data_IF_472038958203
#
_entry.id   IF_472038958203
#
_cell.length_a   1.000
_cell.length_b   1.000
_cell.length_c   1.000
_cell.angle_alpha   90.00
_cell.angle_beta   90.00
_cell.angle_gamma   90.00
#
_symmetry.space_group_name_H-M   'P 1'
#
loop_
_entity.id
_entity.type
_entity.pdbx_description
1 polymer ?
#
# COMPACT_ATOMS: atom_id res chain seq x y z
N UNK A 1 -22.89 53.65 53.14
CA UNK A 1 -23.39 55.02 52.44
C UNK A 1 -24.09 54.32 50.81
N UNK A 2 -25.67 53.90 51.22
CA UNK A 2 -25.87 53.31 49.40
C UNK A 2 -25.51 52.63 48.57
N UNK A 3 -25.47 51.17 48.33
CA UNK A 3 -27.36 50.66 48.59
C UNK A 3 -27.28 51.00 46.60
N UNK A 4 -27.28 50.31 45.55
CA UNK A 4 -28.61 50.57 44.80
C UNK A 4 -28.86 48.40 43.85
N UNK A 5 -29.90 48.09 44.28
CA UNK A 5 -30.03 46.83 43.54
C UNK A 5 -30.81 47.26 42.38
N UNK A 6 -31.28 46.37 41.09
CA UNK A 6 -32.21 46.59 40.20
C UNK A 6 -31.82 44.44 40.04
N UNK A 7 -33.14 44.31 40.50
CA UNK A 7 -33.92 42.46 39.98
C UNK A 7 -35.04 42.78 39.27
N UNK A 8 -34.83 42.08 37.92
CA UNK A 8 -36.03 41.80 37.15
C UNK A 8 -36.17 40.60 37.31
N UNK A 9 -37.49 39.78 37.29
CA UNK A 9 -37.63 38.58 36.96
C UNK A 9 -38.63 38.29 35.58
N UNK A 10 -38.73 37.16 34.91
CA UNK A 10 -39.68 36.57 34.02
C UNK A 10 -38.82 36.26 33.10
N UNK A 11 -38.86 34.66 32.20
CA UNK A 11 -39.46 33.87 32.33
C UNK A 11 -38.76 32.98 31.40
N UNK A 12 -38.83 31.67 31.65
CA UNK A 12 -39.94 30.71 31.82
C UNK A 12 -40.21 30.19 30.20
N UNK A 13 -39.42 29.72 29.32
CA UNK A 13 -39.53 28.79 27.77
C UNK A 13 -38.60 27.88 28.12
N UNK A 14 -39.02 26.65 28.38
CA UNK A 14 -38.71 25.26 28.25
C UNK A 14 -39.11 24.79 26.91
N UNK A 15 -38.04 24.72 26.47
CA UNK A 15 -38.01 23.95 24.98
C UNK A 15 -37.92 22.53 24.95
N UNK A 16 -39.25 21.50 24.93
CA UNK A 16 -39.34 20.68 24.62
C UNK A 16 -38.77 19.31 23.84
N UNK A 17 -38.14 18.81 24.33
CA UNK A 17 -36.95 17.47 23.16
C UNK A 17 -38.32 16.73 22.54
N UNK A 18 -38.55 16.12 21.50
CA UNK A 18 -39.36 15.33 20.82
C UNK A 18 -38.61 14.08 21.19
N UNK A 19 -39.87 12.99 21.58
CA UNK A 19 -39.02 11.74 21.66
C UNK A 19 -38.96 10.82 20.49
N UNK A 20 -37.84 9.57 20.94
CA UNK A 20 -38.23 9.11 19.52
C UNK A 20 -38.41 7.75 20.43
N UNK A 21 -39.29 7.06 19.84
CA UNK A 21 -39.31 6.38 20.53
C UNK A 21 -39.19 4.32 19.72
N UNK A 22 -38.45 4.44 21.11
CA UNK A 22 -37.70 2.60 20.99
C UNK A 22 -38.95 1.89 20.33
N UNK A 23 -38.85 1.62 18.93
CA UNK A 23 -39.53 0.63 17.95
C UNK A 23 -38.80 -0.41 18.13
N UNK A 24 -38.98 -1.26 19.41
CA UNK A 24 -38.84 -3.10 18.72
C UNK A 24 -39.48 -3.46 18.08
N UNK A 25 -39.03 -4.21 16.67
CA UNK A 25 -39.55 -5.04 16.11
C UNK A 25 -38.97 -6.33 15.58
N UNK A 26 -39.42 -6.96 16.43
CA UNK A 26 -39.22 -8.53 16.64
C UNK A 26 -38.86 -8.98 14.54
N UNK A 27 -38.03 -9.77 14.00
CA UNK A 27 -37.65 -10.49 13.33
C UNK A 27 -37.57 -12.26 13.62
N UNK A 28 -38.27 -12.84 12.95
CA UNK A 28 -38.69 -14.05 13.07
C UNK A 28 -37.89 -14.48 12.38
N UNK A 29 -37.26 -15.65 13.03
CA UNK A 29 -36.37 -16.99 13.12
C UNK A 29 -36.63 -17.51 11.38
N UNK A 30 -36.27 -17.65 10.36
CA UNK A 30 -36.79 -19.16 9.48
C UNK A 30 -35.34 -19.48 9.02
N UNK A 31 -35.12 -20.42 8.85
CA UNK A 31 -33.69 -21.44 9.27
C UNK A 31 -33.70 -22.09 7.62
N UNK A 32 -33.10 -22.26 6.41
CA UNK A 32 -33.07 -23.02 5.65
C UNK A 32 -31.42 -23.16 5.56
N UNK A 33 -31.42 -24.37 6.53
CA UNK A 33 -30.02 -25.45 6.11
C UNK A 33 -30.06 -25.56 4.23
N UNK A 34 -28.94 -25.54 3.84
CA UNK A 34 -28.29 -25.98 2.94
C UNK A 34 -26.56 -26.78 2.56
N UNK A 35 -26.14 -27.51 3.45
CA UNK A 35 -25.06 -28.38 3.30
C UNK A 35 -24.72 -29.10 2.20
N UNK A 36 -23.64 -28.82 1.89
CA UNK A 36 -22.73 -29.65 0.78
C UNK A 36 -23.01 -30.36 -0.20
N UNK A 37 -21.91 -29.91 -1.22
CA UNK A 37 -21.16 -30.91 -2.07
C UNK A 37 -19.82 -30.59 -3.14
N UNK A 38 -19.03 -30.48 -2.08
CA UNK A 38 -17.78 -30.52 -3.20
C UNK A 38 -17.89 -32.37 -3.43
N UNK A 39 -17.59 -32.36 -4.48
CA UNK A 39 -17.25 -34.22 -4.88
C UNK A 39 -16.21 -33.79 -6.04
N UNK A 40 -14.86 -34.34 -5.85
CA UNK A 40 -14.03 -34.53 -6.99
C UNK A 40 -14.15 -36.13 -7.04
N UNK A 41 -13.91 -35.96 -8.57
CA UNK A 41 -14.01 -37.46 -9.29
C UNK A 41 -12.94 -38.26 -8.51
N UNK A 42 -13.36 -39.21 -8.22
CA UNK A 42 -12.14 -40.12 -7.58
C UNK A 42 -12.30 -41.52 -8.55
N UNK A 43 -11.48 -42.03 -9.58
CA UNK A 43 -11.86 -43.74 -9.87
C UNK A 43 -11.55 -44.29 -8.90
N UNK A 44 -12.47 -45.07 -8.85
CA UNK A 44 -12.02 -46.37 -7.93
C UNK A 44 -11.42 -47.11 -8.88
N UNK A 45 -9.79 -47.67 -8.40
CA UNK A 45 -8.84 -48.84 -8.70
C UNK A 45 -9.47 -50.16 -8.25
N UNK A 46 -9.70 -51.24 -9.05
CA UNK A 46 -10.34 -52.58 -8.48
C UNK A 46 -8.93 -53.03 -8.24
N UNK A 47 -8.55 -53.74 -6.93
CA UNK A 47 -7.79 -54.89 -7.08
C UNK A 47 -8.17 -55.96 -7.29
N UNK A 48 -7.13 -56.83 -8.05
CA UNK A 48 -7.43 -58.21 -8.38
C UNK A 48 -7.34 -58.89 -7.40
N UNK A 49 -8.07 -59.92 -7.32
CA UNK A 49 -7.79 -61.04 -6.62
C UNK A 49 -8.29 -62.46 -7.40
N UNK A 50 -6.80 -62.81 -7.57
CA UNK A 50 -6.59 -64.07 -8.06
C UNK A 50 -7.48 -65.31 -8.11
N UNK A 51 -7.33 -65.89 -9.06
CA UNK A 51 -8.15 -67.17 -9.48
C UNK A 51 -7.58 -68.05 -9.77
N UNK A 52 -7.12 -69.72 -9.68
CA UNK A 52 -5.90 -70.49 -9.72
C UNK A 52 -6.28 -70.63 -11.13
N UNK A 53 -5.31 -71.60 -11.81
CA UNK A 53 -5.50 -72.16 -12.90
C UNK A 53 -6.13 -73.88 -13.05
N UNK A 54 -6.67 -73.76 -14.36
CA UNK A 54 -6.84 -75.20 -15.19
C UNK A 54 -7.13 -75.20 -15.87
N UNK A 55 -6.31 -75.37 -17.19
CA UNK A 55 -7.03 -76.23 -18.59
C UNK A 55 -6.64 -75.85 -20.05
N UNK A 56 -5.66 -76.72 -20.08
CA UNK A 56 -5.12 -77.13 -21.69
C UNK A 56 -6.13 -77.49 -23.08
N UNK A 57 -5.80 -76.26 -23.91
CA UNK A 57 -5.84 -76.66 -25.09
C UNK A 57 -4.88 -76.38 -25.74
N UNK A 58 -4.39 -76.84 -26.91
CA UNK A 58 -2.96 -76.55 -27.96
C UNK A 58 -3.73 -75.73 -29.20
N UNK A 59 -3.40 -74.96 -29.82
CA UNK A 59 -3.38 -74.81 -31.52
C UNK A 59 -2.53 -73.68 -31.67
N UNK A 60 -1.63 -73.41 -32.35
CA UNK A 60 -0.89 -72.41 -33.06
C UNK A 60 -1.36 -71.72 -33.83
N UNK A 61 -0.60 -70.57 -33.48
CA UNK A 61 -0.50 -69.63 -35.07
C UNK A 61 0.85 -68.55 -34.47
N UNK A 62 1.99 -68.49 -34.87
CA UNK A 62 2.90 -67.40 -34.59
C UNK A 62 2.63 -66.24 -35.01
N UNK A 63 2.02 -65.54 -34.39
CA UNK A 63 2.02 -64.13 -35.00
C UNK A 63 3.09 -63.19 -34.65
N UNK A 64 3.95 -62.96 -35.76
CA UNK A 64 4.88 -62.33 -36.23
C UNK A 64 4.63 -60.76 -35.32
N UNK A 65 5.27 -60.28 -34.38
CA UNK A 65 5.01 -58.98 -34.00
C UNK A 65 5.90 -58.01 -34.67
N UNK A 66 4.90 -57.12 -35.63
CA UNK A 66 4.93 -56.45 -36.30
C UNK A 66 4.55 -54.85 -35.41
N UNK A 67 5.51 -54.76 -34.61
CA UNK A 67 5.00 -53.51 -33.93
C UNK A 67 5.93 -52.59 -32.93
N UNK A 68 7.43 -53.09 -33.31
CA UNK A 68 8.68 -52.09 -32.77
C UNK A 68 9.12 -51.14 -33.29
N UNK A 69 8.86 -50.00 -32.16
CA UNK A 69 8.94 -48.53 -32.70
C UNK A 69 10.66 -48.79 -33.15
N UNK A 70 11.38 -48.95 -34.34
CA UNK A 70 12.73 -48.92 -34.66
C UNK A 70 12.96 -47.85 -34.67
N UNK A 71 14.00 -47.13 -33.42
CA UNK A 71 15.15 -45.99 -33.21
C UNK A 71 15.85 -45.00 -34.35
N UNK A 72 16.26 -44.24 -34.26
CA UNK A 72 16.18 -43.57 -35.32
C UNK A 72 18.19 -43.86 -35.73
N UNK A 73 18.87 -44.10 -36.75
CA UNK A 73 20.10 -44.44 -36.63
C UNK A 73 21.19 -43.84 -35.74
N UNK A 74 20.87 -42.66 -35.24
CA UNK A 74 22.10 -41.99 -34.57
C UNK A 74 21.04 -41.61 -33.18
N UNK A 75 21.61 -42.18 -32.53
CA UNK A 75 21.13 -41.64 -31.32
C UNK A 75 23.11 -41.67 -30.77
N UNK A 76 22.66 -40.39 -29.68
CA UNK A 76 24.52 -39.83 -29.51
C UNK A 76 24.77 -41.07 -28.64
N UNK A 77 26.39 -40.30 -28.36
CA UNK A 77 27.44 -41.30 -27.86
C UNK A 77 27.73 -42.79 -27.20
N UNK A 78 27.17 -43.11 -26.92
CA UNK A 78 27.18 -44.72 -25.86
C UNK A 78 26.51 -46.02 -26.49
N UNK A 79 26.07 -46.33 -27.54
CA UNK A 79 25.12 -46.87 -27.95
C UNK A 79 25.93 -47.97 -28.60
N UNK A 80 25.56 -49.34 -28.50
CA UNK A 80 25.91 -50.15 -29.56
C UNK A 80 24.92 -50.31 -30.89
N UNK A 81 24.55 -50.94 -31.82
CA UNK A 81 23.50 -51.07 -32.88
C UNK A 81 22.49 -52.24 -32.36
N UNK A 82 23.15 -52.85 -31.74
CA UNK A 82 22.23 -53.97 -31.38
C UNK A 82 21.12 -54.11 -30.03
N UNK A 83 21.36 -52.91 -29.37
CA UNK A 83 20.40 -52.57 -28.11
C UNK A 83 18.91 -51.92 -28.61
N UNK A 84 17.86 -53.23 -28.06
CA UNK A 84 16.34 -52.68 -28.16
C UNK A 84 16.01 -51.03 -27.36
N UNK A 85 15.73 -50.63 -27.72
CA UNK A 85 14.96 -49.44 -26.95
C UNK A 85 14.38 -49.87 -26.33
N UNK A 86 14.72 -49.17 -25.03
CA UNK A 86 13.48 -49.72 -23.33
C UNK A 86 12.77 -48.61 -23.32
N UNK A 87 11.44 -48.51 -23.66
CA UNK A 87 10.52 -47.85 -23.60
C UNK A 87 10.24 -47.07 -22.18
N UNK A 88 10.72 -47.82 -20.99
CA UNK A 88 11.12 -47.40 -19.71
C UNK A 88 12.08 -46.12 -19.50
N UNK A 89 13.06 -46.20 -20.78
CA UNK A 89 14.56 -45.62 -20.23
C UNK A 89 14.07 -44.15 -21.22
N UNK A 90 13.52 -44.27 -22.04
CA UNK A 90 13.10 -43.04 -23.12
C UNK A 90 13.77 -41.73 -22.66
N UNK A 91 14.15 -41.66 -21.65
CA UNK A 91 15.02 -40.28 -20.98
C UNK A 91 16.54 -40.08 -21.31
N UNK A 92 16.94 -41.23 -21.52
CA UNK A 92 18.27 -41.87 -21.48
C UNK A 92 18.56 -41.51 -22.93
N UNK A 93 17.53 -41.66 -23.82
CA UNK A 93 17.90 -41.30 -25.10
C UNK A 93 17.42 -40.18 -25.80
N UNK A 94 17.44 -39.62 -25.64
CA UNK A 94 16.62 -38.14 -25.85
C UNK A 94 17.54 -37.17 -26.35
N UNK A 95 17.87 -37.14 -27.37
CA UNK A 95 18.95 -35.85 -28.02
C UNK A 95 18.70 -34.76 -27.09
N UNK A 96 19.55 -34.62 -26.25
CA UNK A 96 19.78 -33.23 -25.68
C UNK A 96 19.18 -31.90 -26.66
N UNK A 97 19.87 -32.17 -27.57
CA UNK A 97 19.25 -30.64 -28.82
C UNK A 97 18.01 -30.72 -29.04
N UNK A 98 17.53 -31.80 -28.96
CA UNK A 98 15.67 -31.61 -29.27
C UNK A 98 14.96 -31.53 -28.05
N UNK A 99 15.29 -32.10 -26.73
CA UNK A 99 14.92 -31.52 -25.64
C UNK A 99 14.98 -29.82 -25.24
N UNK A 100 16.47 -29.27 -25.90
CA UNK A 100 16.54 -27.53 -25.56
C UNK A 100 15.60 -27.02 -26.92
N UNK A 101 15.75 -27.02 -28.03
CA UNK A 101 14.68 -26.71 -29.21
C UNK A 101 13.44 -26.81 -28.70
N UNK A 102 13.17 -28.18 -27.92
CA UNK A 102 11.89 -28.13 -27.69
C UNK A 102 11.32 -27.34 -26.31
N UNK A 103 12.41 -27.26 -25.63
CA UNK A 103 12.44 -26.16 -24.48
C UNK A 103 12.30 -24.99 -24.75
N UNK A 104 13.20 -24.45 -25.69
CA UNK A 104 13.25 -23.52 -26.74
C UNK A 104 11.92 -22.75 -27.23
N UNK A 105 11.78 -23.77 -27.97
CA UNK A 105 10.07 -23.81 -28.52
C UNK A 105 8.76 -23.64 -28.10
N UNK A 106 8.59 -23.87 -26.58
CA UNK A 106 7.61 -23.70 -25.79
C UNK A 106 7.61 -22.54 -25.00
N UNK A 107 9.22 -22.35 -24.86
CA UNK A 107 9.45 -20.64 -24.31
C UNK A 107 8.81 -19.95 -25.16
N UNK A 108 9.24 -19.80 -26.22
CA UNK A 108 9.05 -18.66 -27.12
C UNK A 108 7.74 -18.40 -28.06
N UNK A 109 6.60 -19.96 -27.85
CA UNK A 109 5.37 -20.12 -28.13
C UNK A 109 4.79 -19.62 -27.14
N UNK A 110 5.26 -19.76 -25.91
CA UNK A 110 4.31 -18.99 -24.51
C UNK A 110 4.69 -17.46 -24.12
N UNK A 111 6.13 -17.21 -24.89
CA UNK A 111 6.45 -15.67 -25.00
C UNK A 111 5.30 -15.61 -26.09
N UNK A 112 5.13 -15.97 -27.05
CA UNK A 112 4.53 -15.19 -28.28
C UNK A 112 2.88 -15.32 -28.25
N UNK A 113 2.28 -16.20 -27.04
CA UNK A 113 0.87 -16.33 -27.07
C UNK A 113 0.79 -15.23 -25.89
N UNK A 114 1.52 -15.13 -25.24
CA UNK A 114 1.71 -13.80 -23.87
C UNK A 114 1.61 -12.44 -24.73
N UNK A 115 1.85 -12.53 -26.01
CA UNK A 115 2.18 -11.14 -26.75
C UNK A 115 1.19 -11.01 -27.61
N UNK A 116 0.43 -12.03 -28.46
CA UNK A 116 -0.20 -12.44 -29.46
C UNK A 116 -2.06 -12.32 -28.84
N UNK A 117 -2.02 -12.77 -27.39
CA UNK A 117 -3.49 -12.78 -26.80
C UNK A 117 -3.73 -11.63 -26.05
N UNK A 118 -4.00 -10.86 -27.40
CA UNK A 118 -4.82 -9.09 -27.16
C UNK A 118 -5.95 -9.68 -25.66
N UNK A 119 -5.41 -9.67 -24.04
CA UNK A 119 -6.77 -10.03 -23.89
C UNK A 119 -7.09 -8.13 -23.70
N UNK A 120 -8.60 -8.24 -23.78
CA UNK A 120 -9.00 -6.82 -23.75
C UNK A 120 -8.64 -6.79 -22.25
N UNK A 121 -8.24 -5.93 -21.46
CA UNK A 121 -7.91 -4.98 -20.37
C UNK A 121 -8.74 -4.44 -19.95
N UNK A 122 -9.97 -3.94 -20.99
CA UNK A 122 -10.91 -3.17 -20.63
C UNK A 122 -12.26 -3.78 -19.83
N UNK A 123 -12.36 -4.92 -20.34
CA UNK A 123 -13.30 -6.08 -19.45
C UNK A 123 -12.70 -6.82 -18.36
N UNK A 124 -11.96 -6.76 -17.95
CA UNK A 124 -11.17 -6.81 -16.38
C UNK A 124 -11.18 -5.82 -15.73
N UNK A 125 -12.56 -6.48 -14.72
CA UNK A 125 -13.18 -5.78 -13.68
C UNK A 125 -12.49 -6.16 -12.42
N UNK A 126 -12.05 -4.92 -11.34
CA UNK A 126 -11.23 -5.45 -9.82
C UNK A 126 -12.66 -6.24 -9.67
N UNK A 127 -12.63 -6.90 -7.92
CA UNK A 127 -13.32 -7.89 -7.71
C UNK A 127 -14.41 -7.14 -6.73
N UNK A 128 -13.48 -6.19 -6.10
CA UNK A 128 -14.36 -5.23 -4.97
C UNK A 128 -14.65 -4.11 -5.23
N UNK A 129 -15.41 -3.19 -5.12
CA UNK A 129 -16.41 -1.77 -5.05
C UNK A 129 -14.22 -0.96 -4.07
N UNK A 130 -13.94 0.37 -5.19
CA UNK A 130 -12.84 0.64 -4.10
C UNK A 130 -13.55 1.93 -2.93
N UNK A 131 -14.66 1.91 -2.66
CA UNK A 131 -15.69 2.61 -2.08
C UNK A 131 -16.18 1.65 -0.86
N UNK A 132 -15.83 0.36 -0.67
CA UNK A 132 -16.00 -1.10 0.13
C UNK A 132 -14.86 -0.59 1.04
N UNK A 133 -13.87 -0.96 0.69
CA UNK A 133 -12.36 -1.24 1.04
C UNK A 133 -11.94 0.19 2.08
N UNK A 134 -12.03 1.38 1.11
CA UNK A 134 -11.92 2.71 2.00
C UNK A 134 -12.76 2.84 3.18
N UNK A 135 -14.41 2.53 3.15
CA UNK A 135 -15.43 2.15 3.78
C UNK A 135 -15.05 1.47 5.56
N UNK A 136 -13.91 0.48 4.79
CA UNK A 136 -13.60 -0.24 6.30
C UNK A 136 -12.64 0.11 6.44
N UNK A 137 -11.65 0.84 5.80
CA UNK A 137 -10.41 1.57 6.83
C UNK A 137 -10.78 2.58 7.25
N UNK A 138 -12.12 3.17 6.89
CA UNK A 138 -12.76 4.38 7.64
C UNK A 138 -12.47 3.74 8.98
N UNK A 139 -13.95 2.57 9.22
CA UNK A 139 -14.59 2.39 10.22
C UNK A 139 -13.08 1.62 11.16
N UNK A 140 -11.59 1.60 10.66
CA UNK A 140 -10.79 1.10 11.50
C UNK A 140 -9.89 2.38 12.34
N UNK A 141 -9.92 3.74 11.37
CA UNK A 141 -9.57 4.68 12.12
C UNK A 141 -10.95 5.53 12.81
N UNK A 142 -12.13 5.28 12.82
CA UNK A 142 -12.80 5.36 14.23
C UNK A 142 -12.66 4.96 15.59
N UNK A 143 -11.77 3.91 15.54
CA UNK A 143 -11.60 3.33 16.70
C UNK A 143 -9.66 3.78 16.72
N UNK A 144 -9.03 3.67 15.80
CA UNK A 144 -7.73 4.11 15.81
C UNK A 144 -7.45 5.15 15.13
N UNK A 145 -7.92 6.47 15.25
CA UNK A 145 -7.93 7.86 14.37
C UNK A 145 -6.58 8.43 14.38
N UNK A 146 -5.59 8.16 15.23
CA UNK A 146 -4.25 8.14 14.74
C UNK A 146 -3.46 7.32 13.47
N UNK A 147 -4.11 6.35 13.57
CA UNK A 147 -3.44 5.30 12.25
C UNK A 147 -4.02 5.79 10.10
N UNK A 148 -4.76 6.65 10.50
CA UNK A 148 -5.17 7.65 9.68
C UNK A 148 -4.20 8.12 9.03
N UNK A 149 -3.04 8.58 9.66
CA UNK A 149 -2.34 10.00 9.07
C UNK A 149 -0.96 9.02 9.07
N UNK A 150 -0.30 7.85 9.58
CA UNK A 150 0.05 6.87 9.65
C UNK A 150 0.28 5.64 8.10
N UNK A 151 -1.38 5.89 7.94
CA UNK A 151 -1.78 5.40 6.99
C UNK A 151 -1.39 5.82 5.46
N UNK A 152 -1.08 7.48 5.48
CA UNK A 152 -0.86 7.94 4.40
C UNK A 152 0.75 8.26 4.01
N UNK A 153 1.32 7.74 5.81
CA UNK A 153 2.67 7.85 5.71
C UNK A 153 3.29 6.42 4.93
N UNK A 154 2.33 5.09 5.07
CA UNK A 154 3.10 4.08 4.98
C UNK A 154 3.19 4.03 3.00
N UNK A 155 2.09 5.20 2.57
CA UNK A 155 1.97 5.48 0.79
C UNK A 155 3.27 5.82 0.50
N UNK A 156 3.82 7.17 1.36
CA UNK A 156 5.27 7.51 0.88
C UNK A 156 6.40 6.73 1.25
N UNK A 157 6.37 6.11 2.57
CA UNK A 157 7.71 4.81 2.77
C UNK A 157 7.48 3.59 1.09
N UNK A 158 6.13 3.23 1.12
CA UNK A 158 6.24 2.41 0.10
C UNK A 158 6.68 2.97 -1.62
N UNK A 159 6.19 4.09 -1.52
CA UNK A 159 6.43 4.96 -3.27
C UNK A 159 8.17 5.49 -2.77
N UNK A 160 8.55 5.91 -2.08
CA UNK A 160 9.87 6.18 -1.95
C UNK A 160 11.01 4.74 -1.53
N UNK A 161 10.44 3.63 -0.82
CA UNK A 161 11.12 2.09 -1.08
C UNK A 161 11.06 1.52 -2.46
N UNK A 162 10.37 1.73 -3.40
CA UNK A 162 10.22 1.39 -4.62
C UNK A 162 10.54 2.15 -5.24
N UNK A 163 11.04 3.99 -5.07
CA UNK A 163 12.23 4.55 -5.81
C UNK A 163 13.66 4.35 -5.39
N UNK A 164 13.85 3.32 -4.61
CA UNK A 164 15.28 3.59 -3.83
C UNK A 164 15.77 3.85 -3.19
N UNK A 165 14.78 4.75 -2.35
CA UNK A 165 14.90 5.90 -1.27
C UNK A 165 14.57 5.04 -0.23
N UNK A 166 14.98 4.14 0.57
CA UNK A 166 14.29 3.73 2.18
C UNK A 166 15.48 4.64 2.70
N UNK A 167 14.78 5.05 4.14
CA UNK A 167 14.96 5.87 5.02
C UNK A 167 15.60 4.95 6.02
N UNK A 168 16.53 5.70 7.05
CA UNK A 168 17.16 4.82 8.31
C UNK A 168 17.32 6.03 9.29
N UNK A 169 16.91 7.11 8.64
CA UNK A 169 17.02 8.11 10.05
C UNK A 169 15.68 8.92 9.66
N UNK A 170 15.34 10.01 9.85
CA UNK A 170 13.91 11.00 10.02
C UNK A 170 14.77 12.39 9.11
N UNK A 171 16.27 12.51 9.81
CA UNK A 171 16.67 13.46 9.12
C UNK A 171 16.99 13.63 7.62
N UNK A 172 16.14 12.23 6.59
CA UNK A 172 16.36 12.45 5.32
C UNK A 172 14.56 12.19 5.45
N UNK A 173 13.99 11.34 5.86
CA UNK A 173 12.28 11.23 4.91
C UNK A 173 12.16 10.84 6.04
N UNK A 174 10.92 10.10 6.19
CA UNK A 174 9.85 9.50 7.31
C UNK A 174 9.41 8.31 6.95
N UNK A 175 10.06 7.96 5.77
CA UNK A 175 10.56 6.82 5.14
C UNK A 175 10.88 5.69 5.50
N UNK A 176 10.63 5.36 6.65
CA UNK A 176 11.40 4.63 7.67
C UNK A 176 10.36 3.77 8.30
N UNK A 177 10.84 2.36 8.30
CA UNK A 177 10.16 1.33 8.19
C UNK A 177 9.66 1.10 10.11
N UNK A 178 9.99 2.05 11.00
CA UNK A 178 9.44 1.68 12.44
C UNK A 178 8.27 2.80 12.63
N UNK A 179 7.89 1.95 13.12
CA UNK A 179 5.94 2.60 13.94
C UNK A 179 5.48 2.23 12.78
N UNK A 180 5.13 1.03 12.27
CA UNK A 180 4.39 0.64 11.25
C UNK A 180 3.27 -0.43 11.57
N UNK A 181 3.93 -1.20 12.51
CA UNK A 181 3.16 -2.66 13.28
C UNK A 181 1.72 -2.15 13.22
N UNK A 182 0.89 -1.39 13.51
CA UNK A 182 -0.40 -1.32 14.12
C UNK A 182 -0.84 -0.97 12.50
N UNK A 183 -0.38 -0.40 11.28
CA UNK A 183 -0.89 -0.01 10.23
C UNK A 183 -0.82 -1.08 9.32
N UNK A 184 0.09 -2.17 9.80
CA UNK A 184 -0.23 -3.24 9.24
C UNK A 184 -1.08 -4.17 9.35
N UNK A 185 -1.09 -4.33 10.62
CA UNK A 185 -2.84 -4.77 11.14
C UNK A 185 -3.80 -4.49 10.65
N UNK A 186 -3.74 -3.22 10.01
CA UNK A 186 -5.04 -2.45 9.33
C UNK A 186 -4.78 -3.26 8.15
N UNK A 187 -3.84 -2.82 7.70
CA UNK A 187 -3.78 -3.87 5.98
C UNK A 187 -4.17 -5.26 6.13
N UNK A 188 -3.47 -6.02 7.21
CA UNK A 188 -4.00 -7.38 7.02
C UNK A 188 -5.51 -7.52 7.14
N UNK A 189 -5.90 -6.92 8.17
CA UNK A 189 -7.77 -6.83 7.99
C UNK A 189 -8.08 -6.83 6.78
N UNK A 190 -8.18 -5.56 6.47
CA UNK A 190 -8.06 -5.19 4.76
C UNK A 190 -8.08 -6.69 4.32
N UNK A 191 -6.51 -7.23 3.93
CA UNK A 191 -6.64 -8.02 3.00
C UNK A 191 -7.16 -9.01 3.23
N UNK A 192 -7.21 -9.61 4.59
CA UNK A 192 -8.34 -11.10 4.84
C UNK A 192 -9.77 -10.85 4.23
N UNK A 193 -10.37 -9.68 4.58
CA UNK A 193 -11.89 -8.60 3.90
C UNK A 193 -11.98 -8.93 2.37
N UNK A 194 -10.88 -8.84 2.11
CA UNK A 194 -11.12 -8.31 0.48
C UNK A 194 -9.69 -9.42 -0.36
N UNK A 195 -9.45 -10.76 0.05
CA UNK A 195 -8.38 -11.56 -0.50
C UNK A 195 -7.93 -11.71 -1.93
N UNK A 196 -8.93 -10.98 -2.91
CA UNK A 196 -8.73 -11.31 -4.16
C UNK A 196 -7.67 -9.98 -4.45
N UNK A 197 -7.52 -8.95 -3.68
CA UNK A 197 -7.03 -7.65 -3.92
C UNK A 197 -5.20 -8.12 -3.41
N UNK A 198 -4.52 -7.36 -4.09
CA UNK A 198 -3.22 -7.42 -3.79
C UNK A 198 -3.33 -6.25 -2.28
N UNK A 199 -2.17 -6.70 -1.73
CA UNK A 199 -1.66 -6.15 -0.46
C UNK A 199 -1.50 -4.07 -0.91
N UNK A 200 -0.78 -4.15 -2.18
CA UNK A 200 -0.27 -2.64 -2.46
C UNK A 200 -1.51 -2.09 -2.84
N UNK A 201 -2.89 -2.36 -3.63
CA UNK A 201 -3.93 -1.74 -3.59
C UNK A 201 -4.75 -1.49 -2.35
N UNK A 202 -4.78 -2.95 -1.44
CA UNK A 202 -5.10 -2.38 -0.24
C UNK A 202 -4.35 -1.27 0.52
N UNK A 203 -3.34 -1.29 0.47
CA UNK A 203 -2.40 -0.10 1.13
C UNK A 203 -2.67 1.16 0.68
N UNK A 204 -2.95 1.17 -0.75
CA UNK A 204 -3.10 3.08 -1.26
C UNK A 204 -4.10 3.19 -1.00
N UNK A 205 -5.53 2.57 -1.03
CA UNK A 205 -6.84 2.57 -0.66
C UNK A 205 -6.80 2.97 0.73
N UNK A 206 -6.23 2.35 1.41
CA UNK A 206 -6.36 2.51 2.79
C UNK A 206 -5.41 3.63 3.44
N UNK A 207 -4.27 4.51 2.45
CA UNK A 207 -3.95 5.62 2.74
C UNK A 207 -5.03 6.86 2.03
N UNK A 208 -5.65 6.49 1.21
CA UNK A 208 -6.80 7.50 0.47
C UNK A 208 -7.80 7.54 1.56
N UNK A 209 -8.46 6.50 2.50
CA UNK A 209 -9.44 6.67 3.42
C UNK A 209 -8.93 7.31 4.69
N UNK A 210 -7.20 7.02 4.71
CA UNK A 210 -6.61 8.58 5.70
C UNK A 210 -7.02 9.40 5.12
N UNK A 211 -6.71 10.29 4.16
CA UNK A 211 -6.60 11.08 3.66
C UNK A 211 -8.32 11.79 3.91
N UNK A 212 -9.42 10.82 3.49
CA UNK A 212 -10.68 11.04 3.72
C UNK A 212 -11.30 11.08 4.96
N UNK A 213 -10.63 10.28 6.17
CA UNK A 213 -10.84 10.41 7.79
C UNK A 213 -10.10 11.82 8.23
N UNK A 214 -9.28 12.09 7.51
CA UNK A 214 -8.56 13.46 7.96
C UNK A 214 -9.05 15.17 6.87
N UNK A 215 -10.01 14.87 6.64
CA UNK A 215 -11.05 15.41 5.86
C UNK A 215 -9.91 16.43 5.21
N UNK A 216 -9.09 15.49 3.99
CA UNK A 216 -8.42 15.88 3.53
C UNK A 216 -8.88 15.74 1.33
N UNK A 217 -8.45 16.27 0.68
CA UNK A 217 -8.82 16.66 -0.53
C UNK A 217 -8.31 15.27 -1.47
N UNK A 218 -9.52 14.13 -1.63
CA UNK A 218 -9.33 12.91 -2.11
C UNK A 218 -10.24 12.23 -3.01
N UNK A 219 -10.83 13.27 -3.70
CA UNK A 219 -11.96 12.99 -4.34
C UNK A 219 -11.80 12.35 -5.61
N UNK A 220 -10.74 13.13 -6.47
CA UNK A 220 -9.90 13.04 -7.55
C UNK A 220 -8.95 12.25 -7.99
N UNK A 221 -8.00 11.64 -6.05
CA UNK A 221 -7.75 10.70 -6.20
C UNK A 221 -8.12 9.25 -6.33
N UNK A 222 -9.22 9.10 -5.75
CA UNK A 222 -9.95 8.13 -5.62
C UNK A 222 -10.80 7.69 -6.95
N UNK A 223 -11.64 9.02 -8.01
CA UNK A 223 -11.62 9.02 -8.79
C UNK A 223 -10.67 8.39 -10.30
N UNK A 224 -9.45 8.63 -9.82
CA UNK A 224 -8.65 8.71 -11.14
C UNK A 224 -7.67 7.52 -10.40
N UNK A 225 -7.75 6.80 -9.20
CA UNK A 225 -7.44 5.51 -8.79
C UNK A 225 -7.26 4.17 -10.10
N UNK A 226 -6.11 4.01 -9.82
CA UNK A 226 -5.98 2.29 -11.21
C UNK A 226 -5.61 1.21 -10.03
N UNK A 227 -6.29 0.15 -10.34
CA UNK A 227 -5.87 -1.01 -9.74
C UNK A 227 -4.83 -1.73 -10.24
N UNK A 228 -4.38 -3.44 -9.79
CA UNK A 228 -3.33 -3.99 -10.27
C UNK A 228 -2.27 -3.61 -9.82
N UNK A 229 -1.85 -3.35 -9.09
CA UNK A 229 -0.69 -3.41 -8.34
C UNK A 229 -0.15 -4.93 -7.90
N UNK A 230 1.42 -4.97 -8.24
CA UNK A 230 1.64 -6.23 -8.06
C UNK A 230 2.54 -6.27 -6.56
N UNK A 231 2.00 -7.60 -6.08
CA UNK A 231 2.91 -7.79 -4.59
C UNK A 231 4.13 -8.46 -5.11
N UNK A 232 5.32 -7.37 -4.81
CA UNK A 232 6.31 -8.40 -5.04
C UNK A 232 7.41 -8.48 -4.06
N UNK A 233 8.12 -9.43 -4.26
CA UNK A 233 8.88 -9.62 -2.13
C UNK A 233 10.21 -8.96 -3.03
N UNK A 234 10.86 -9.03 -4.71
CA UNK A 234 11.83 -8.09 -4.24
C UNK A 234 11.83 -6.12 -4.01
N UNK A 235 12.83 -5.94 -3.32
CA UNK A 235 12.83 -4.24 -2.53
C UNK A 235 13.89 -4.23 -3.13
N UNK A 236 13.89 -2.81 -4.00
CA UNK A 236 14.65 -2.21 -4.84
C UNK A 236 15.69 -2.02 -3.63
N UNK A 237 17.35 -1.70 -4.52
CA UNK A 237 18.50 -1.89 -3.41
C UNK A 237 18.24 0.00 -3.02
N UNK A 238 18.75 0.08 -2.10
CA UNK A 238 18.67 2.28 -1.44
C UNK A 238 19.71 1.94 -2.43
N UNK A 239 19.41 3.89 -3.60
CA UNK A 239 19.90 4.73 -4.17
C UNK A 239 21.73 5.15 -3.28
N UNK A 240 22.67 5.35 -4.34
CA UNK A 240 23.88 5.58 -3.69
C UNK A 240 23.73 7.18 -3.95
N UNK A 241 23.93 7.94 -2.36
CA UNK A 241 24.59 9.24 -2.99
C UNK A 241 25.77 9.44 -4.44
N UNK A 242 25.41 10.51 -5.11
CA UNK A 242 26.55 10.81 -5.43
C UNK A 242 28.17 11.19 -5.05
N UNK A 243 28.25 11.51 -3.91
CA UNK A 243 28.91 12.36 -3.25
C UNK A 243 29.36 11.18 -1.67
N UNK A 244 30.81 10.89 -2.09
CA UNK A 244 31.02 9.74 -0.75
C UNK A 244 30.86 9.91 0.54
N UNK A 245 30.78 11.62 0.84
CA UNK A 245 30.29 12.08 1.99
C UNK A 245 29.09 12.33 2.39
N UNK A 246 28.18 11.99 1.54
CA UNK A 246 26.73 12.98 1.55
C UNK A 246 25.97 11.15 1.65
N UNK A 247 25.93 11.63 3.25
CA UNK A 247 24.62 10.40 3.57
C UNK A 247 23.13 10.04 3.37
N UNK A 248 22.67 11.86 3.11
CA UNK A 248 21.11 11.68 3.32
C UNK A 248 20.88 12.56 1.71
N UNK A 249 19.94 11.69 1.31
CA UNK A 249 19.52 12.49 0.12
C UNK A 249 18.76 13.87 0.45
N UNK A 250 18.53 15.08 -0.78
CA UNK A 250 17.30 16.01 -0.27
C UNK A 250 16.42 15.61 -0.88
N UNK A 251 15.20 16.91 -0.12
CA UNK A 251 13.69 16.56 0.12
C UNK A 251 13.38 16.31 -1.80
N UNK A 252 13.97 17.38 -2.45
CA UNK A 252 13.48 17.65 -4.10
C UNK A 252 13.54 15.99 -4.68
N UNK A 253 15.08 15.91 -4.37
CA UNK A 253 15.34 14.48 -5.10
C UNK A 253 14.74 13.14 -4.51
N UNK A 254 14.31 13.10 -3.71
CA UNK A 254 13.66 11.77 -3.35
C UNK A 254 11.96 12.45 -3.39
N UNK A 255 11.05 13.50 -3.55
CA UNK A 255 9.75 13.37 -3.80
C UNK A 255 9.97 13.25 -5.99
N UNK A 256 10.96 14.19 -6.59
CA UNK A 256 10.89 14.18 -7.80
C UNK A 256 10.95 12.43 -8.57
N UNK A 257 11.54 11.51 -7.69
CA UNK A 257 11.41 10.11 -7.99
C UNK A 257 10.26 9.74 -7.54
N UNK A 258 9.60 10.26 -6.97
CA UNK A 258 8.22 9.79 -6.88
C UNK A 258 7.05 9.81 -8.32
N UNK A 259 7.28 9.62 -8.80
CA UNK A 259 6.35 9.36 -9.95
C UNK A 259 6.32 10.80 -11.40
N UNK A 260 7.80 11.27 -10.91
CA UNK A 260 8.52 12.29 -11.59
C UNK A 260 7.41 13.92 -11.42
N UNK A 261 7.25 13.75 -10.15
CA UNK A 261 6.94 14.73 -9.87
C UNK A 261 7.31 16.37 -9.82
N UNK A 262 6.29 17.42 -10.66
CA UNK A 262 6.72 18.46 -11.01
C UNK A 262 7.21 19.62 -8.97
N UNK A 263 7.76 20.60 -9.16
CA UNK A 263 7.63 21.34 -8.08
C UNK A 263 6.86 21.45 -7.07
N UNK A 264 5.59 21.87 -8.11
CA UNK A 264 4.43 22.15 -7.23
C UNK A 264 3.94 21.12 -6.63
N UNK A 265 3.98 20.17 -7.31
CA UNK A 265 3.84 18.65 -6.87
C UNK A 265 4.13 18.19 -5.48
N UNK A 266 5.48 18.22 -5.67
CA UNK A 266 6.49 18.14 -4.49
C UNK A 266 6.05 18.85 -3.34
N UNK A 267 6.00 20.30 -3.44
CA UNK A 267 5.44 20.97 -2.27
C UNK A 267 4.58 20.80 -1.81
N UNK A 268 3.08 20.55 -2.96
CA UNK A 268 1.79 20.16 -2.55
C UNK A 268 2.01 19.07 -1.60
N UNK A 269 2.74 17.66 -1.88
CA UNK A 269 2.95 16.72 -0.82
C UNK A 269 3.27 16.66 0.24
N UNK A 270 4.17 17.92 0.97
CA UNK A 270 4.29 18.46 1.70
C UNK A 270 3.37 18.76 3.12
N UNK A 271 2.10 19.07 2.79
CA UNK A 271 0.98 19.37 3.39
C UNK A 271 0.28 17.97 4.28
N UNK A 272 1.14 16.92 3.84
CA UNK A 272 0.33 15.49 4.63
C UNK A 272 1.48 15.69 5.92
N UNK A 273 2.04 16.62 6.23
CA UNK A 273 2.60 16.80 7.97
C UNK A 273 1.70 17.87 8.40
N UNK A 274 0.84 18.46 8.01
CA UNK A 274 -0.34 19.05 8.76
C UNK A 274 -1.22 17.86 9.39
N UNK A 275 -0.74 17.55 9.51
CA UNK A 275 -1.78 16.00 10.24
C UNK A 275 -0.61 14.83 10.95
N UNK A 276 -1.08 14.29 11.70
CA UNK A 276 -0.13 13.19 12.91
C UNK A 276 0.52 13.77 13.23
N UNK A 277 1.61 12.92 14.56
CA UNK A 277 2.50 13.70 15.11
C UNK A 277 3.48 12.11 15.10
N UNK A 278 4.74 13.08 16.12
CA UNK A 278 6.04 12.01 15.99
C UNK A 278 5.77 11.27 17.17
N UNK A 279 6.76 10.16 17.11
CA UNK A 279 6.57 9.12 17.68
C UNK A 279 7.86 9.09 18.05
N UNK A 280 8.08 7.78 19.48
CA UNK A 280 9.24 7.87 20.13
C UNK A 280 10.26 6.92 19.31
N UNK A 281 9.49 5.77 18.43
CA UNK A 281 10.75 4.10 17.85
C UNK A 281 10.74 5.11 16.36
N UNK A 282 9.96 6.13 16.03
CA UNK A 282 10.57 6.85 14.73
C UNK A 282 11.50 7.89 14.33
N UNK A 283 11.22 8.94 15.17
CA UNK A 283 11.74 9.97 15.27
C UNK A 283 12.40 10.24 16.71
N UNK A 284 12.43 9.64 17.69
CA UNK A 284 12.60 9.44 18.89
C UNK A 284 12.25 10.49 20.19
N UNK A 285 11.40 11.38 19.53
CA UNK A 285 10.43 12.02 20.60
C UNK A 285 9.42 12.07 21.01
N UNK A 286 7.91 12.27 21.49
CA UNK A 286 6.53 11.98 21.76
C UNK A 286 5.62 13.07 21.52
N UNK A 287 4.44 13.22 21.37
CA UNK A 287 3.62 14.19 22.00
C UNK A 287 3.64 15.46 21.00
N UNK A 288 4.69 15.63 19.94
CA UNK A 288 4.89 16.92 19.31
C UNK A 288 4.18 16.76 17.83
N UNK A 289 4.32 17.91 16.73
CA UNK A 289 3.36 17.69 16.11
C UNK A 289 4.12 19.16 14.76
N UNK A 290 4.14 18.74 13.43
CA UNK A 290 4.60 19.48 12.87
C UNK A 290 4.16 20.92 12.89
N UNK A 291 2.63 21.58 12.94
CA UNK A 291 1.62 22.55 13.23
C UNK A 291 0.87 22.51 14.10
N UNK A 292 1.25 22.08 15.03
CA UNK A 292 0.24 21.98 16.60
C UNK A 292 -0.83 21.06 16.18
N UNK A 293 -1.90 20.82 15.18
CA UNK A 293 -2.57 20.29 15.22
C UNK A 293 -2.12 18.68 14.08
N UNK A 294 -3.28 17.74 14.59
CA UNK A 294 -3.19 16.03 14.06
C UNK A 294 -4.29 15.76 13.19
N UNK A 295 -5.83 16.62 13.54
CA UNK A 295 -6.61 15.93 12.54
C UNK A 295 -7.55 16.70 10.98
N UNK A 296 -6.44 17.61 10.50
CA UNK A 296 -7.07 18.11 9.51
C UNK A 296 -5.83 18.66 8.17
N UNK A 297 -5.83 17.82 6.89
CA UNK A 297 -5.24 17.75 6.05
C UNK A 297 -5.55 18.88 5.27
N UNK A 298 -4.60 19.90 5.21
CA UNK A 298 -5.18 21.32 4.06
C UNK A 298 -3.68 21.85 4.61
N UNK A 299 -3.94 23.26 3.92
CA UNK A 299 -2.53 23.99 3.69
C UNK A 299 -2.46 24.68 4.62
N UNK A 300 -2.90 24.54 6.29
CA UNK A 300 -2.45 24.68 7.36
C UNK A 300 -0.67 24.87 6.95
N UNK A 301 -0.15 23.84 7.02
CA UNK A 301 1.28 23.33 6.86
C UNK A 301 2.47 25.14 6.74
N UNK A 302 1.72 25.15 5.33
CA UNK A 302 2.40 26.47 4.51
C UNK A 302 2.03 27.36 5.31
N UNK A 303 1.03 27.94 5.89
CA UNK A 303 0.92 29.19 7.24
C UNK A 303 1.34 28.79 8.22
N UNK A 304 1.60 27.78 8.57
CA UNK A 304 2.68 27.58 9.92
C UNK A 304 3.76 27.93 9.40
N UNK A 305 4.59 27.32 8.67
CA UNK A 305 5.85 27.54 8.29
C UNK A 305 6.51 29.33 7.96
N UNK A 306 5.42 29.40 7.19
CA UNK A 306 5.89 31.13 6.84
C UNK A 306 5.45 32.10 8.19
N UNK A 307 4.91 31.63 9.41
CA UNK A 307 3.84 32.13 10.44
C UNK A 307 5.36 32.47 11.31
N UNK A 308 5.91 31.19 11.32
CA UNK A 308 6.87 30.60 12.63
C UNK A 308 8.40 30.29 11.98
N UNK A 309 8.89 30.72 10.90
CA UNK A 309 10.33 31.07 10.13
C UNK A 309 11.46 30.85 10.83
N UNK A 310 11.32 32.26 11.46
CA UNK A 310 12.30 32.66 12.22
C UNK A 310 12.46 32.36 13.67
N UNK A 311 11.47 31.91 14.09
CA UNK A 311 11.08 31.30 15.55
C UNK A 311 11.61 29.91 15.98
N UNK A 312 11.84 28.88 14.67
CA UNK A 312 12.36 27.55 14.22
C UNK A 312 13.80 27.61 15.28
N UNK A 313 13.92 27.06 16.57
CA UNK A 313 15.57 27.03 17.10
C UNK A 313 15.91 25.54 17.00
N UNK A 314 17.11 24.93 16.61
CA UNK A 314 17.79 23.62 17.10
C UNK A 314 16.93 22.64 18.24
N UNK A 315 16.49 21.50 17.85
CA UNK A 315 16.18 20.67 19.01
C UNK A 315 16.93 19.34 18.98
N UNK A 316 17.69 19.83 20.09
CA UNK A 316 18.45 18.11 20.24
C UNK A 316 17.74 17.00 20.68
N UNK A 317 17.65 15.73 20.28
CA UNK A 317 16.76 15.03 20.74
C UNK A 317 17.40 14.17 21.89
N UNK A 318 16.92 14.17 22.89
CA UNK A 318 18.03 13.58 24.05
C UNK A 318 17.99 12.09 24.10
N UNK A 319 18.58 10.99 23.95
CA UNK A 319 18.46 9.60 24.55
C UNK A 319 17.43 9.23 25.55
N UNK A 320 16.96 8.43 25.52
CA UNK A 320 15.68 8.13 26.85
C UNK A 320 15.39 6.24 26.30
N UNK A 321 14.59 6.02 27.71
CA UNK A 321 14.86 4.19 27.13
C UNK A 321 13.84 3.95 26.42
N UNK A 322 12.91 4.85 26.10
CA UNK A 322 11.60 4.17 25.12
C UNK A 322 12.04 5.07 23.44
N UNK A 323 13.00 5.67 23.81
CA UNK A 323 13.62 5.61 21.85
C UNK A 323 15.11 5.01 21.66
N UNK A 324 14.81 3.66 22.18
CA UNK A 324 16.31 3.07 22.04
C UNK A 324 16.11 2.09 21.15
N UNK A 325 14.96 2.14 19.92
CA UNK A 325 14.77 1.55 18.83
C UNK A 325 15.67 2.82 17.51
N UNK A 326 15.73 3.66 17.77
CA UNK A 326 16.29 4.94 17.08
C UNK A 326 17.86 4.54 17.04
N UNK A 327 18.01 4.22 16.22
CA UNK A 327 19.88 3.94 16.47
C UNK A 327 20.67 5.19 16.54
N UNK A 328 20.17 6.09 15.53
CA UNK A 328 20.89 7.61 15.32
C UNK A 328 19.73 8.62 15.59
N UNK A 329 19.75 8.94 16.68
CA UNK A 329 18.83 10.23 17.20
C UNK A 329 19.14 11.53 15.93
N UNK A 330 17.96 11.99 15.66
CA UNK A 330 17.77 13.33 14.67
C UNK A 330 18.67 14.15 15.19
N UNK A 331 19.16 14.74 14.17
CA UNK A 331 20.34 16.28 14.38
C UNK A 331 19.68 17.20 13.76
N UNK A 332 19.09 17.14 13.18
CA UNK A 332 18.21 18.06 12.25
C UNK A 332 16.77 19.22 12.52
N UNK A 333 16.57 18.38 13.46
CA UNK A 333 14.76 18.95 13.59
C UNK A 333 15.03 20.51 14.47
N UNK A 334 14.32 20.57 14.05
CA UNK A 334 14.25 22.23 14.76
C UNK A 334 12.79 22.47 15.32
N UNK A 335 12.46 23.25 16.22
CA UNK A 335 11.48 23.34 17.52
C UNK A 335 11.04 24.18 17.30
N UNK A 336 9.79 24.72 17.40
CA UNK A 336 9.11 25.96 17.92
C UNK A 336 7.52 25.32 18.95
N UNK A 337 7.67 26.58 19.89
CA UNK A 337 6.23 26.34 21.08
C UNK A 337 5.13 27.18 20.43
N UNK A 338 4.42 26.57 20.57
CA UNK A 338 2.94 27.68 19.89
C UNK A 338 1.73 27.23 20.96
N UNK A 339 1.38 28.58 21.41
CA UNK A 339 0.34 28.56 22.62
C UNK A 339 -0.84 28.12 21.68
N UNK A 340 -1.54 26.96 22.69
CA UNK A 340 -2.66 27.00 22.07
C UNK A 340 -3.62 27.31 23.04
N UNK A 341 -5.34 27.87 22.63
CA UNK A 341 -6.14 27.90 23.93
C UNK A 341 -7.42 26.63 24.11
N UNK A 342 -6.82 26.11 25.03
CA UNK A 342 -8.14 24.28 24.36
C UNK A 342 -9.15 24.64 25.92
N UNK A 343 -10.03 24.90 26.12
CA UNK A 343 -11.10 24.65 27.49
C UNK A 343 -10.68 26.02 28.31
N UNK A 344 -10.56 27.27 27.72
CA UNK A 344 -9.90 28.71 28.77
C UNK A 344 -8.78 28.40 29.35
N UNK A 345 -7.97 27.34 28.98
CA UNK A 345 -6.23 27.36 29.42
C UNK A 345 -5.41 27.30 28.41
N UNK A 346 -4.62 28.12 28.70
CA UNK A 346 -3.38 28.20 27.51
C UNK A 346 -2.37 27.11 27.45
N UNK A 347 -2.23 26.49 26.49
CA UNK A 347 -1.22 24.87 26.36
C UNK A 347 -0.83 25.01 25.57
N UNK A 348 1.72 24.94 25.86
CA UNK A 348 2.11 25.33 24.83
C UNK A 348 2.42 23.61 24.23
N UNK A 349 2.45 23.88 22.68
CA UNK A 349 2.32 22.93 21.85
C UNK A 349 3.86 23.16 21.28
N UNK A 350 4.46 21.86 21.63
CA UNK A 350 5.51 21.66 20.94
C UNK A 350 5.56 21.54 18.91
N UNK A 351 5.95 21.98 18.45
CA UNK A 351 5.82 22.01 16.97
C UNK A 351 7.54 21.84 16.59
N UNK A 352 7.43 20.75 15.76
CA UNK A 352 8.48 20.57 14.98
C UNK A 352 8.92 19.67 13.31
N UNK A 353 9.75 20.97 12.84
CA UNK A 353 10.49 20.60 11.19
C UNK A 353 11.59 19.67 10.86
N UNK A 354 12.09 19.39 9.93
CA UNK A 354 13.51 19.20 9.79
C UNK A 354 13.78 20.34 9.31
N UNK A 355 14.99 20.71 9.51
CA UNK A 355 15.84 21.87 9.14
C UNK A 355 15.84 21.89 7.60
N UNK A 356 16.18 20.44 6.84
CA UNK A 356 16.00 20.78 5.40
C UNK A 356 14.44 20.64 4.90
N UNK A 357 13.50 20.92 5.67
CA UNK A 357 12.20 21.88 4.93
C UNK A 357 12.14 23.00 4.98
N UNK A 358 12.43 23.47 6.13
CA UNK A 358 12.90 25.10 6.53
C UNK A 358 13.93 25.80 5.75
N UNK A 359 14.91 25.20 5.06
CA UNK A 359 16.03 25.53 4.16
C UNK A 359 15.25 25.54 2.33
N UNK A 360 14.05 24.90 2.17
CA UNK A 360 13.57 24.88 1.49
C UNK A 360 12.36 26.22 0.99
N UNK A 361 12.30 26.83 2.21
CA UNK A 361 11.69 28.70 2.19
C UNK A 361 13.00 29.66 1.47
N UNK A 362 14.32 28.98 1.85
CA UNK A 362 15.20 29.96 0.98
C UNK A 362 15.70 29.65 -0.42
N UNK A 363 14.90 28.87 -1.23
CA UNK A 363 14.86 28.16 -2.49
C UNK A 363 13.88 29.66 -3.09
N UNK A 364 13.74 30.07 -4.04
CA UNK A 364 13.07 31.37 -4.61
C UNK A 364 11.62 30.78 -5.11
N UNK A 365 11.57 29.32 -5.98
CA UNK A 365 10.53 28.61 -6.54
C UNK A 365 9.70 28.34 -5.51
N UNK A 366 10.72 27.56 -4.62
CA UNK A 366 9.58 26.48 -3.71
C UNK A 366 9.25 27.81 -2.84
N UNK A 367 9.58 28.69 -2.35
CA UNK A 367 9.47 30.01 -1.69
C UNK A 367 7.78 30.38 -2.25
N UNK A 368 7.81 30.81 -3.55
CA UNK A 368 6.80 30.86 -3.96
C UNK A 368 5.34 30.50 -4.26
N UNK A 369 5.97 28.94 -3.90
CA UNK A 369 5.01 27.70 -3.99
C UNK A 369 4.18 27.69 -2.67
N UNK A 370 5.00 28.05 -1.68
CA UNK A 370 4.43 27.32 -0.60
C UNK A 370 3.65 29.01 -0.48
N UNK A 371 4.35 30.29 -0.48
CA UNK A 371 3.55 31.77 -0.08
C UNK A 371 2.47 31.37 -1.28
N UNK A 372 2.18 30.86 -2.16
CA UNK A 372 0.97 30.49 -2.99
C UNK A 372 -0.14 29.26 -2.47
N UNK A 373 0.14 28.41 -1.87
CA UNK A 373 -0.36 27.39 -1.50
C UNK A 373 -1.24 27.77 0.21
N UNK A 374 -0.42 28.56 0.91
CA UNK A 374 -0.95 29.34 2.30
C UNK A 374 -1.99 30.36 1.90
N UNK A 375 -2.29 30.76 0.74
CA UNK A 375 -2.82 31.77 -0.08
C UNK A 375 -4.58 31.07 -0.25
N UNK A 376 -4.10 29.85 -1.25
CA UNK A 376 -4.76 29.57 -2.50
C UNK A 376 -4.83 27.97 -2.03
N UNK A 377 -5.79 27.24 -1.37
CA UNK A 377 -6.49 26.40 -0.18
C UNK A 377 -6.97 25.20 -1.99
N UNK A 378 -7.75 26.13 -2.68
CA UNK A 378 -8.10 25.20 -3.92
C UNK A 378 -7.03 24.76 -5.01
N UNK A 379 -5.91 25.77 -5.44
CA UNK A 379 -4.80 25.12 -6.15
C UNK A 379 -3.54 24.03 -5.46
N UNK A 380 -3.71 24.76 -4.26
CA UNK A 380 -3.15 23.60 -3.16
C UNK A 380 -3.53 22.37 -3.15
N UNK A 381 -4.98 21.76 -3.60
CA UNK A 381 -5.74 20.78 -3.52
C UNK A 381 -5.51 20.23 -4.63
N UNK A 382 -5.69 20.53 -5.80
CA UNK A 382 -5.19 20.34 -7.11
C UNK A 382 -3.73 19.66 -7.11
N UNK A 383 -3.76 20.27 -7.06
CA UNK A 383 -1.36 19.90 -7.17
C UNK A 383 -1.30 18.76 -5.74
N UNK A 384 -1.67 18.38 -4.66
CA UNK A 384 -1.81 17.54 -4.00
C UNK A 384 -2.46 16.59 -4.24
N UNK A 385 -3.90 16.10 -5.16
CA UNK A 385 -4.40 15.27 -5.54
C UNK A 385 -3.71 14.82 -6.87
N UNK A 386 -3.19 15.46 -7.60
CA UNK A 386 -2.14 15.21 -8.88
C UNK A 386 -0.53 14.66 -8.26
N UNK A 387 -0.25 15.18 -7.31
CA UNK A 387 1.47 14.40 -6.96
C UNK A 387 0.54 13.10 -6.02
N UNK A 388 -0.34 13.22 -5.23
CA UNK A 388 -0.37 11.67 -4.49
C UNK A 388 -1.10 10.78 -5.42
N UNK A 389 -1.23 10.87 -6.34
CA UNK A 389 -1.74 10.02 -7.39
C UNK A 389 -0.81 9.55 -7.99
N UNK A 390 0.18 10.46 -8.67
CA UNK A 390 1.44 9.74 -9.32
C UNK A 390 2.36 8.90 -7.88
N UNK A 391 2.76 9.76 -6.72
CA UNK A 391 3.17 8.65 -5.82
C UNK A 391 2.73 7.18 -5.51
N UNK A 392 1.58 7.26 -5.45
CA UNK A 392 0.53 5.94 -5.16
C UNK A 392 0.59 4.74 -6.28
N UNK A 393 1.28 5.60 -7.56
CA UNK A 393 1.08 5.15 -9.05
C UNK A 393 2.73 4.77 -9.31
N UNK A 394 3.30 5.24 -8.46
CA UNK A 394 4.76 5.18 -9.09
C UNK A 394 5.69 4.12 -8.85
N UNK A 395 6.68 3.57 -9.71
CA UNK A 395 7.15 2.22 -10.37
C UNK A 395 6.02 1.17 -10.39
N UNK A 396 5.19 0.96 -10.89
CA UNK A 396 4.19 0.15 -10.98
C UNK A 396 3.94 0.13 -12.70
N UNK A 397 3.77 -1.06 -12.87
CA UNK A 397 4.21 -1.18 -14.35
C UNK A 397 2.57 -2.16 -14.89
N UNK A 398 1.56 -1.80 -15.92
CA UNK A 398 0.24 -1.82 -16.54
C UNK A 398 -0.56 -1.85 -15.04
N UNK A 399 -0.59 -0.99 -14.67
CA UNK A 399 -1.81 -0.68 -13.60
C UNK A 399 -2.99 0.01 -14.25
N UNK A 400 -4.44 -1.09 -14.38
CA UNK A 400 -5.55 -0.61 -15.44
C UNK A 400 -6.53 0.20 -14.75
N UNK A 401 -7.16 1.05 -15.66
CA UNK A 401 -8.49 1.66 -15.35
C UNK A 401 -9.26 1.12 -14.09
N UNK A 402 -9.69 1.44 -13.24
CA UNK A 402 -11.13 0.97 -12.67
C UNK A 402 -12.04 1.16 -12.86
N UNK A 403 -12.94 0.29 -13.03
CA UNK A 403 -14.76 -0.34 -13.66
C UNK A 403 -15.42 -0.71 -12.44
N UNK A 404 -16.28 -0.03 -12.11
CA UNK A 404 -17.12 -0.57 -11.08
C UNK A 404 -17.43 -1.90 -11.28
N UNK A 405 -17.23 -3.14 -10.23
CA UNK A 405 -17.83 -4.46 -10.65
C UNK A 405 -18.98 -4.70 -10.51
N UNK A 406 -19.78 -3.72 -10.14
CA UNK A 406 -21.18 -3.78 -9.87
C UNK A 406 -22.25 -3.28 -10.82
N UNK A 407 -21.41 -2.82 -11.88
CA UNK A 407 -22.46 -1.78 -13.22
C UNK A 407 -21.71 -2.81 -14.40
N UNK A 408 -22.88 -3.33 -14.93
CA UNK A 408 -22.85 -4.51 -16.01
C UNK A 408 -22.10 -3.90 -17.63
#
# INVERSE_FOLDING_TARGET
MLRSSCRVRGSGLSVRAPAVLIGRSTLTRTSSLLSACCGALLFPRRLAHRASATGNVASSSSRTRHNMFTAPPKVGPGRKDTEEANPYKSWEHINHTWLALMCLGCLCAGWLAGHFVEVDESKIKPKYAKEDVIASACKQYEFRPDLAATSIRVAFVLAARRAGFSAETVDESCAVVRGLHDVAGVVHYLSNTYPASSIEDVASLAAIAGIKYLSGPYERILDQWKWGRNDTDDAPKRNAPKSPDRKIFSIPTILHALGDLTEAECVALLACHSVGEFHEDVSGLDGATHTGKRYSLNNRYYQFLLEHEKAFAPLAVARTQENRDVMELPQTLKCVYVKEQTNGKTKKRQCVVNAAELELLKNKSWRELVERFAADEEFWREQFQSAFTKMIDSNFKRLRPYSDPNYA
#
